data_IF_611098765115
#
_entry.id   IF_611098765115
#
_cell.length_a   1.000
_cell.length_b   1.000
_cell.length_c   1.000
_cell.angle_alpha   90.00
_cell.angle_beta   90.00
_cell.angle_gamma   90.00
#
_symmetry.space_group_name_H-M   'P 1'
#
loop_
_entity.id
_entity.type
_entity.pdbx_description
1 polymer ?
#
# COMPACT_ATOMS: atom_id res chain seq x y z
N UNK A 1 -28.68 69.04 -3.43
CA UNK A 1 -28.33 67.48 -4.49
C UNK A 1 -29.42 66.79 -3.70
N UNK A 2 -29.58 65.84 -4.89
CA UNK A 2 -30.14 64.33 -4.46
C UNK A 2 -29.62 63.30 -3.77
N UNK A 3 -29.50 63.19 -2.41
CA UNK A 3 -28.28 62.19 -1.64
C UNK A 3 -29.16 60.74 -1.70
N UNK A 4 -28.38 60.19 -2.92
CA UNK A 4 -28.80 58.84 -3.01
C UNK A 4 -28.13 58.16 -4.19
N UNK A 5 -27.79 56.68 -4.13
CA UNK A 5 -27.70 55.81 -5.22
C UNK A 5 -28.30 55.85 -6.65
N UNK A 6 -27.60 56.33 -7.71
CA UNK A 6 -28.93 55.87 -8.77
C UNK A 6 -29.30 54.48 -8.97
N UNK A 7 -30.21 54.08 -9.03
CA UNK A 7 -31.22 52.67 -9.02
C UNK A 7 -29.97 51.87 -9.83
N UNK A 8 -29.58 51.83 -11.34
CA UNK A 8 -29.42 51.11 -12.61
C UNK A 8 -27.85 51.28 -11.99
N UNK A 9 -27.33 52.22 -11.01
CA UNK A 9 -25.54 51.71 -10.53
C UNK A 9 -25.89 50.56 -9.20
N UNK A 10 -27.03 50.88 -8.42
CA UNK A 10 -27.40 49.64 -7.58
C UNK A 10 -27.77 48.24 -8.27
N UNK A 11 -28.16 47.97 -9.09
CA UNK A 11 -28.69 47.14 -9.73
C UNK A 11 -27.69 46.30 -10.49
N UNK A 12 -27.14 46.79 -11.34
CA UNK A 12 -25.56 46.43 -11.99
C UNK A 12 -24.85 46.22 -10.96
N UNK A 13 -24.71 46.31 -9.75
CA UNK A 13 -23.82 46.01 -9.00
C UNK A 13 -24.02 44.85 -7.70
N UNK A 14 -25.20 44.71 -8.43
CA UNK A 14 -26.15 43.31 -7.59
C UNK A 14 -26.68 42.29 -8.00
N UNK A 15 -27.05 42.30 -9.54
CA UNK A 15 -27.47 41.33 -10.74
C UNK A 15 -26.77 40.48 -10.43
N UNK A 16 -25.66 40.44 -9.85
CA UNK A 16 -24.91 39.23 -10.30
C UNK A 16 -24.31 38.22 -9.10
N UNK A 17 -24.57 38.68 -8.12
CA UNK A 17 -24.64 37.84 -6.90
C UNK A 17 -25.50 36.54 -6.43
N UNK A 18 -26.63 36.80 -6.90
CA UNK A 18 -27.53 35.40 -6.91
C UNK A 18 -26.80 34.27 -7.73
N UNK A 19 -26.29 34.89 -8.87
CA UNK A 19 -25.85 34.03 -9.84
C UNK A 19 -24.13 33.38 -9.47
N UNK A 20 -23.42 34.20 -8.72
CA UNK A 20 -22.47 34.13 -7.65
C UNK A 20 -22.31 33.07 -6.95
N UNK A 21 -23.83 33.68 -5.90
CA UNK A 21 -23.56 32.06 -5.00
C UNK A 21 -23.98 30.86 -5.34
N UNK A 22 -24.86 31.03 -6.54
CA UNK A 22 -25.32 29.80 -7.02
C UNK A 22 -23.89 29.01 -7.69
N UNK A 23 -23.23 29.34 -8.51
CA UNK A 23 -21.93 29.10 -9.23
C UNK A 23 -20.89 28.37 -8.20
N UNK A 24 -21.05 29.10 -7.08
CA UNK A 24 -20.10 28.93 -5.53
C UNK A 24 -20.74 27.55 -5.38
N UNK A 25 -21.78 27.64 -5.02
CA UNK A 25 -22.58 25.91 -4.59
C UNK A 25 -22.54 25.03 -5.17
N UNK A 26 -22.78 25.36 -6.45
CA UNK A 26 -22.52 24.16 -7.79
C UNK A 26 -21.21 23.84 -7.99
N UNK A 27 -20.04 24.44 -7.60
CA UNK A 27 -19.29 24.12 -7.97
C UNK A 27 -18.67 23.09 -6.53
N UNK A 28 -19.41 23.39 -5.64
CA UNK A 28 -19.30 22.10 -3.96
C UNK A 28 -20.14 21.35 -4.68
N UNK A 29 -21.41 21.13 -4.93
CA UNK A 29 -21.61 20.13 -5.37
C UNK A 29 -21.05 19.17 -6.64
N UNK A 30 -20.57 19.55 -7.28
CA UNK A 30 -19.71 18.80 -8.10
C UNK A 30 -18.22 18.29 -7.63
N UNK A 31 -18.05 18.67 -6.23
CA UNK A 31 -17.09 17.75 -5.67
C UNK A 31 -17.55 16.83 -5.22
N UNK A 32 -18.80 16.96 -4.54
CA UNK A 32 -19.73 15.94 -3.57
C UNK A 32 -19.73 14.74 -4.47
N UNK A 33 -20.26 15.07 -6.13
CA UNK A 33 -20.75 14.62 -7.00
C UNK A 33 -19.51 13.60 -7.62
N UNK A 34 -18.21 14.09 -7.38
CA UNK A 34 -16.94 13.19 -7.81
C UNK A 34 -16.90 12.79 -6.66
N UNK A 35 -16.72 12.99 -5.55
CA UNK A 35 -16.78 11.68 -4.21
C UNK A 35 -17.58 10.53 -4.64
N UNK A 36 -18.58 10.76 -4.84
CA UNK A 36 -20.56 9.86 -5.49
C UNK A 36 -19.62 9.34 -6.11
N UNK A 37 -18.93 9.64 -7.67
CA UNK A 37 -18.79 8.86 -8.69
C UNK A 37 -17.07 7.64 -8.71
N UNK A 38 -16.27 8.50 -8.11
CA UNK A 38 -15.08 8.03 -7.31
C UNK A 38 -15.10 6.34 -6.48
N UNK A 39 -16.61 6.61 -5.22
CA UNK A 39 -17.11 5.28 -4.89
C UNK A 39 -18.15 4.81 -5.07
N UNK A 40 -18.52 5.15 -6.58
CA UNK A 40 -19.60 4.59 -7.18
C UNK A 40 -20.72 4.17 -5.94
N UNK A 41 -21.19 5.07 -5.77
CA UNK A 41 -22.55 5.57 -4.73
C UNK A 41 -23.82 6.19 -5.63
N UNK A 42 -25.03 5.97 -5.32
CA UNK A 42 -26.44 6.29 -5.91
C UNK A 42 -25.85 7.74 -5.49
N UNK A 43 -26.71 8.69 -6.48
CA UNK A 43 -27.47 9.83 -5.96
C UNK A 43 -28.25 10.40 -4.30
N UNK A 44 -28.99 9.41 -4.13
CA UNK A 44 -29.08 9.85 -2.14
C UNK A 44 -28.40 9.97 -1.59
N UNK A 45 -27.49 10.69 -0.94
CA UNK A 45 -26.56 10.51 0.06
C UNK A 45 -27.11 9.63 1.43
N UNK A 46 -27.96 9.74 2.01
CA UNK A 46 -29.02 8.97 2.73
C UNK A 46 -28.85 7.47 2.71
N UNK A 47 -28.64 6.94 1.46
CA UNK A 47 -28.37 5.65 0.95
C UNK A 47 -27.00 5.04 1.10
N UNK A 48 -25.81 6.07 1.36
CA UNK A 48 -24.43 5.98 1.41
C UNK A 48 -24.02 4.85 2.63
N UNK A 49 -24.15 5.55 3.83
CA UNK A 49 -23.42 4.80 4.63
C UNK A 49 -24.04 3.30 4.43
N UNK A 50 -25.39 2.66 4.23
CA UNK A 50 -25.37 1.62 4.52
C UNK A 50 -24.89 0.60 3.37
N UNK A 51 -25.03 1.37 2.00
CA UNK A 51 -23.83 0.42 0.59
C UNK A 51 -22.18 0.28 1.42
N UNK A 52 -21.85 1.79 1.82
CA UNK A 52 -20.09 1.68 2.15
C UNK A 52 -20.03 0.61 3.11
N UNK A 53 -21.15 0.67 4.32
CA UNK A 53 -20.78 -0.36 5.15
C UNK A 53 -21.02 -1.75 5.16
N UNK A 54 -22.00 -1.99 4.06
CA UNK A 54 -22.59 -3.55 3.82
C UNK A 54 -21.23 -3.96 2.46
N UNK A 55 -20.64 -3.01 1.56
CA UNK A 55 -19.49 -3.39 0.63
C UNK A 55 -18.35 -3.61 1.50
N UNK A 56 -18.20 -2.73 2.95
CA UNK A 56 -16.47 -2.55 3.73
C UNK A 56 -16.88 -4.62 4.47
N UNK A 57 -18.06 -4.55 5.02
CA UNK A 57 -18.07 -5.99 5.97
C UNK A 57 -18.05 -6.99 4.50
N UNK A 58 -18.67 -7.06 3.26
CA UNK A 58 -18.66 -7.99 2.49
C UNK A 58 -16.93 -8.03 2.30
N UNK A 59 -16.36 -7.46 1.60
CA UNK A 59 -14.80 -7.41 1.29
C UNK A 59 -14.25 -7.85 3.21
N UNK A 60 -14.40 -7.45 3.89
CA UNK A 60 -13.71 -8.03 5.22
C UNK A 60 -14.18 -9.45 5.05
N UNK A 61 -15.64 -9.73 5.09
CA UNK A 61 -15.75 -10.87 5.80
C UNK A 61 -15.17 -12.52 4.25
N UNK A 62 -14.93 -11.62 3.13
CA UNK A 62 -14.37 -12.65 2.26
C UNK A 62 -13.20 -12.57 2.84
N UNK A 63 -12.36 -11.52 2.79
CA UNK A 63 -10.74 -11.62 3.55
C UNK A 63 -10.51 -12.68 5.12
N UNK A 64 -11.80 -11.92 5.89
CA UNK A 64 -11.40 -12.62 7.13
C UNK A 64 -11.69 -14.51 6.97
N UNK A 65 -12.18 -14.67 6.08
CA UNK A 65 -12.60 -16.13 5.83
C UNK A 65 -11.63 -16.81 4.59
N UNK A 66 -11.20 -16.10 3.42
CA UNK A 66 -10.43 -16.85 2.51
C UNK A 66 -8.76 -16.66 3.19
N UNK A 67 -8.31 -15.50 3.26
CA UNK A 67 -6.72 -15.82 3.91
C UNK A 67 -6.36 -16.52 5.24
N UNK A 68 -7.31 -16.67 5.94
CA UNK A 68 -6.94 -17.50 7.03
C UNK A 68 -6.87 -19.23 6.79
N UNK A 69 -7.79 -19.43 5.70
CA UNK A 69 -7.93 -20.75 5.02
C UNK A 69 -7.00 -21.10 4.00
N UNK A 70 -6.44 -20.21 3.00
CA UNK A 70 -5.67 -20.50 2.39
C UNK A 70 -4.19 -20.28 3.07
N UNK A 71 -4.10 -19.34 3.90
CA UNK A 71 -2.32 -19.82 4.72
C UNK A 71 -2.23 -20.52 5.15
N UNK A 72 -3.21 -21.58 6.40
CA UNK A 72 -3.48 -22.52 7.01
C UNK A 72 -3.31 -23.84 5.84
N UNK A 73 -3.57 -23.62 5.08
CA UNK A 73 -3.89 -24.77 3.73
C UNK A 73 -2.44 -25.02 3.17
N UNK A 74 -1.65 -23.79 2.71
CA UNK A 74 -0.53 -23.49 2.51
C UNK A 74 0.30 -23.95 3.39
N UNK A 75 0.34 -23.70 4.76
CA UNK A 75 1.30 -24.29 5.44
C UNK A 75 1.28 -25.73 5.93
N UNK A 76 0.25 -26.51 5.60
CA UNK A 76 0.17 -27.87 6.41
C UNK A 76 0.64 -28.60 5.16
N UNK A 77 0.68 -28.08 3.69
CA UNK A 77 1.33 -28.58 2.65
C UNK A 77 2.74 -28.33 2.29
N UNK A 78 3.13 -27.66 3.28
CA UNK A 78 4.98 -27.15 3.40
C UNK A 78 5.09 -28.26 4.48
N UNK A 79 4.60 -28.01 5.30
CA UNK A 79 4.57 -29.36 6.81
C UNK A 79 4.99 -30.86 6.14
N UNK A 80 3.93 -31.03 4.66
CA UNK A 80 3.83 -32.18 4.53
C UNK A 80 4.90 -32.40 3.52
N UNK A 81 5.38 -31.72 3.44
CA UNK A 81 6.47 -31.93 1.99
C UNK A 81 7.59 -31.66 2.23
N UNK A 82 8.14 -30.93 3.88
CA UNK A 82 9.55 -31.08 4.32
C UNK A 82 9.56 -31.44 5.56
N UNK A 83 8.12 -31.69 5.65
CA UNK A 83 8.36 -32.92 7.46
C UNK A 83 8.54 -32.62 8.59
N UNK A 84 8.29 -31.14 8.68
CA UNK A 84 8.07 -30.43 10.27
C UNK A 84 7.19 -29.51 10.42
N UNK A 85 7.18 -28.99 11.64
CA UNK A 85 6.37 -27.53 11.95
C UNK A 85 6.91 -26.22 12.17
N UNK A 86 8.55 -26.68 11.75
CA UNK A 86 9.00 -25.48 11.89
C UNK A 86 10.02 -25.23 10.54
N UNK A 87 9.35 -24.95 9.68
CA UNK A 87 9.50 -24.64 8.51
C UNK A 87 10.78 -23.50 8.62
N UNK A 88 10.19 -22.08 9.46
CA UNK A 88 10.97 -20.98 8.99
C UNK A 88 12.83 -21.31 9.20
N UNK A 89 12.35 -21.86 10.85
CA UNK A 89 13.66 -22.77 11.29
C UNK A 89 14.84 -23.35 10.20
N UNK A 90 13.96 -24.74 9.28
CA UNK A 90 14.90 -25.06 9.22
C UNK A 90 14.96 -24.33 7.27
N UNK A 91 14.19 -23.31 6.67
CA UNK A 91 14.51 -22.71 5.81
C UNK A 91 15.97 -21.63 5.69
N UNK A 92 16.19 -21.45 6.90
CA UNK A 92 17.17 -20.72 7.24
C UNK A 92 18.75 -21.43 7.78
N UNK A 93 18.36 -23.03 8.20
CA UNK A 93 19.17 -23.39 8.36
C UNK A 93 19.79 -24.00 7.01
N UNK A 94 18.53 -24.58 6.09
CA UNK A 94 18.89 -25.13 4.98
C UNK A 94 19.82 -23.76 3.72
N UNK A 95 19.26 -22.58 4.03
CA UNK A 95 20.22 -21.93 3.48
C UNK A 95 21.24 -20.92 3.80
N UNK A 96 21.37 -21.48 5.44
CA UNK A 96 23.15 -20.76 5.93
C UNK A 96 23.81 -22.20 5.43
N UNK A 97 23.45 -23.56 5.14
CA UNK A 97 24.11 -24.47 4.86
C UNK A 97 24.66 -24.88 3.33
N UNK A 98 23.65 -24.13 3.04
CA UNK A 98 24.05 -23.81 0.87
C UNK A 98 25.54 -22.66 1.19
N UNK A 99 25.11 -21.81 2.00
CA UNK A 99 26.04 -20.42 2.16
C UNK A 99 27.45 -21.20 2.50
N UNK A 100 27.31 -21.74 3.40
CA UNK A 100 28.51 -22.43 4.15
C UNK A 100 29.85 -23.73 3.01
N UNK A 101 28.52 -24.04 2.43
CA UNK A 101 29.30 -25.34 1.51
C UNK A 101 29.79 -24.43 0.27
N UNK A 102 29.24 -23.28 0.15
CA UNK A 102 29.55 -22.45 -0.89
C UNK A 102 30.87 -21.75 -0.88
N UNK A 103 31.14 -21.31 0.45
CA UNK A 103 32.36 -20.83 1.29
C UNK A 103 33.46 -21.74 1.41
N UNK A 104 32.95 -22.45 1.62
CA UNK A 104 34.24 -23.89 2.14
C UNK A 104 34.81 -24.20 1.00
N UNK A 105 34.04 -24.43 -0.28
CA UNK A 105 34.65 -24.96 -2.04
C UNK A 105 35.26 -23.82 -1.91
N UNK A 106 34.79 -22.45 -2.40
CA UNK A 106 35.13 -21.42 -2.73
C UNK A 106 36.99 -21.63 -2.15
N UNK A 107 37.13 -21.24 -0.47
CA UNK A 107 38.27 -21.29 0.05
C UNK A 107 39.35 -22.09 -0.11
N UNK A 108 38.82 -23.60 -1.24
CA UNK A 108 39.52 -24.76 -1.23
C UNK A 108 39.82 -24.24 -2.60
N UNK A 109 39.35 -23.91 -3.62
CA UNK A 109 39.66 -23.28 -4.56
C UNK A 109 40.62 -21.63 -5.04
N UNK A 110 41.02 -20.88 -3.93
CA UNK A 110 41.67 -20.15 -3.46
C UNK A 110 42.94 -21.09 -3.41
N UNK A 111 42.98 -21.74 -2.08
CA UNK A 111 44.02 -22.83 -1.76
C UNK A 111 44.42 -23.46 -3.31
N UNK A 112 43.56 -24.52 -4.12
CA UNK A 112 44.15 -24.70 -5.07
C UNK A 112 45.11 -23.65 -6.09
N UNK A 113 44.16 -22.79 -6.00
CA UNK A 113 44.89 -21.37 -6.91
C UNK A 113 46.39 -21.18 -6.80
N UNK A 114 46.68 -21.10 -5.52
CA UNK A 114 47.95 -20.76 -4.87
C UNK A 114 48.98 -21.84 -5.21
N UNK A 115 48.32 -22.93 -5.30
CA UNK A 115 49.47 -24.27 -5.57
C UNK A 115 49.31 -23.77 -7.29
N UNK A 116 48.54 -24.06 -7.64
CA UNK A 116 48.36 -23.98 -9.50
C UNK A 116 49.70 -23.05 -9.81
N UNK A 117 49.81 -21.77 -9.35
CA UNK A 117 50.70 -20.30 -9.60
C UNK A 117 51.88 -20.95 -9.46
N UNK A 118 52.17 -21.68 -8.70
CA UNK A 118 53.44 -22.35 -8.14
C UNK A 118 54.24 -23.47 -8.49
N UNK A 119 53.25 -24.58 -8.63
CA UNK A 119 53.99 -25.73 -8.85
C UNK A 119 53.00 -26.50 -10.17
N UNK A 120 51.97 -26.00 -10.84
CA UNK A 120 51.94 -26.57 -12.08
C UNK A 120 52.64 -26.78 -13.18
N UNK A 121 53.62 -26.38 -13.35
CA UNK A 121 54.80 -27.05 -14.41
C UNK A 121 55.52 -27.92 -13.53
N UNK A 122 55.69 -28.62 -12.84
CA UNK A 122 56.34 -29.57 -12.01
C UNK A 122 55.41 -30.97 -12.40
N UNK A 123 54.05 -30.98 -12.59
CA UNK A 123 52.89 -31.06 -12.76
C UNK A 123 53.96 -32.67 -13.69
N UNK A 124 53.28 -33.87 -13.83
CA UNK A 124 53.44 -34.81 -15.17
C UNK A 124 52.47 -33.76 -16.11
N UNK A 125 52.84 -34.32 -17.79
CA UNK A 125 52.00 -33.55 -18.82
C UNK A 125 50.73 -34.17 -19.14
N UNK A 126 50.11 -35.11 -18.71
CA UNK A 126 49.02 -35.56 -18.25
C UNK A 126 47.64 -34.76 -17.15
N UNK A 127 48.82 -34.68 -16.05
CA UNK A 127 48.11 -34.09 -15.10
C UNK A 127 47.76 -32.65 -15.54
N UNK A 128 48.99 -31.72 -15.61
CA UNK A 128 49.14 -30.47 -16.81
C UNK A 128 47.73 -30.35 -17.38
N UNK A 129 47.83 -31.47 -18.72
CA UNK A 129 46.26 -30.86 -19.68
C UNK A 129 44.94 -31.39 -18.92
N UNK A 130 44.98 -32.53 -17.41
CA UNK A 130 43.68 -32.05 -17.04
C UNK A 130 43.59 -30.85 -16.05
N UNK A 131 44.54 -30.62 -15.45
CA UNK A 131 44.24 -29.24 -14.50
C UNK A 131 44.15 -28.04 -15.33
N UNK A 132 44.78 -27.42 -16.56
CA UNK A 132 44.64 -26.73 -17.52
C UNK A 132 43.14 -26.44 -17.61
N UNK A 133 42.51 -27.77 -18.15
CA UNK A 133 40.89 -27.75 -18.85
C UNK A 133 40.52 -27.79 -17.76
N UNK A 134 40.59 -28.17 -16.07
CA UNK A 134 39.34 -28.45 -15.30
C UNK A 134 39.75 -26.52 -14.37
N UNK A 135 40.34 -26.07 -14.19
CA UNK A 135 40.51 -24.92 -13.90
C UNK A 135 39.66 -23.57 -14.19
N UNK A 136 39.90 -23.47 -15.58
CA UNK A 136 39.01 -22.35 -16.05
C UNK A 136 37.19 -22.89 -15.88
N UNK A 137 37.00 -23.88 -16.13
CA UNK A 137 35.42 -24.22 -15.21
C UNK A 137 35.21 -24.16 -13.85
N UNK A 138 36.43 -24.34 -13.37
CA UNK A 138 35.75 -24.22 -11.66
C UNK A 138 35.92 -22.81 -10.84
N UNK A 139 36.49 -21.71 -11.67
CA UNK A 139 36.47 -20.56 -11.68
C UNK A 139 34.95 -20.15 -12.09
N UNK A 140 34.87 -20.37 -13.64
CA UNK A 140 33.07 -20.00 -14.16
C UNK A 140 32.19 -20.56 -13.17
N UNK A 141 32.73 -22.27 -12.76
CA UNK A 141 31.28 -22.22 -11.89
C UNK A 141 31.19 -21.36 -10.71
N UNK A 142 32.64 -21.18 -9.99
CA UNK A 142 32.78 -19.98 -8.55
C UNK A 142 31.37 -19.16 -8.99
N UNK A 143 32.02 -17.98 -9.75
CA UNK A 143 31.51 -16.58 -10.14
C UNK A 143 29.72 -17.16 -10.60
N UNK A 144 29.71 -18.05 -10.94
CA UNK A 144 28.33 -18.63 -11.16
C UNK A 144 27.28 -19.26 -10.33
N UNK A 145 27.98 -19.70 -8.85
CA UNK A 145 27.51 -19.80 -7.70
C UNK A 145 27.38 -18.74 -6.83
N UNK A 146 28.64 -18.02 -6.82
CA UNK A 146 28.76 -16.79 -5.66
C UNK A 146 27.18 -16.11 -6.05
N UNK A 147 26.54 -15.60 -7.43
CA UNK A 147 25.68 -15.17 -7.77
C UNK A 147 24.24 -16.19 -7.24
N UNK A 148 24.24 -17.14 -7.24
CA UNK A 148 23.23 -18.44 -6.95
C UNK A 148 23.21 -17.55 -5.33
N UNK A 149 24.09 -17.74 -5.13
CA UNK A 149 23.74 -17.49 -3.54
C UNK A 149 23.82 -16.06 -3.02
N UNK A 150 23.94 -15.12 -3.59
CA UNK A 150 23.34 -13.80 -3.37
C UNK A 150 22.40 -13.82 -3.04
N UNK A 151 21.67 -14.18 -4.42
CA UNK A 151 20.08 -14.00 -4.71
C UNK A 151 19.39 -14.96 -3.82
N UNK A 152 19.91 -16.11 -3.56
CA UNK A 152 19.30 -17.05 -2.82
C UNK A 152 19.37 -16.33 -1.36
N UNK A 153 20.06 -15.97 -0.85
CA UNK A 153 20.14 -15.18 0.64
C UNK A 153 19.26 -13.68 0.19
N UNK A 154 19.86 -12.76 -0.92
CA UNK A 154 18.59 -12.23 -1.26
C UNK A 154 16.92 -12.27 -1.03
N UNK A 155 16.63 -13.62 -1.36
CA UNK A 155 15.38 -14.07 -1.97
C UNK A 155 14.82 -14.65 -0.56
N UNK A 156 15.23 -15.07 0.27
CA UNK A 156 15.08 -15.59 1.55
C UNK A 156 15.16 -14.31 2.41
N UNK A 157 15.81 -13.48 2.65
CA UNK A 157 15.79 -12.27 3.56
C UNK A 157 14.49 -11.54 3.34
N UNK A 158 13.79 -11.62 1.93
CA UNK A 158 12.89 -10.57 1.75
C UNK A 158 11.50 -11.27 2.01
N UNK A 159 11.85 -12.71 2.05
CA UNK A 159 10.06 -13.48 2.42
C UNK A 159 10.35 -13.67 3.96
N UNK A 160 11.33 -13.43 5.06
CA UNK A 160 11.47 -13.73 5.94
C UNK A 160 10.69 -12.96 6.80
N UNK A 161 10.03 -11.66 6.76
CA UNK A 161 9.17 -11.16 7.81
C UNK A 161 7.78 -11.92 7.19
N UNK A 162 7.16 -11.94 6.16
CA UNK A 162 6.15 -13.10 5.80
C UNK A 162 5.79 -14.24 5.79
N UNK A 163 7.30 -14.93 6.13
CA UNK A 163 7.65 -16.37 6.76
C UNK A 163 6.71 -16.34 8.17
N UNK A 164 7.83 -15.22 9.06
CA UNK A 164 7.45 -15.14 10.76
C UNK A 164 6.29 -15.09 11.13
N UNK A 165 5.24 -14.01 10.56
CA UNK A 165 4.25 -13.52 10.38
C UNK A 165 2.94 -14.72 10.18
N UNK A 166 3.50 -15.54 9.11
CA UNK A 166 2.57 -16.73 8.73
C UNK A 166 2.63 -17.74 8.81
N UNK A 167 3.97 -18.17 9.08
CA UNK A 167 4.58 -19.66 9.10
C UNK A 167 4.47 -19.72 10.77
N UNK A 168 5.25 -19.17 11.57
CA UNK A 168 5.22 -19.33 13.23
C UNK A 168 3.96 -19.40 13.93
N UNK A 169 3.96 -19.68 14.97
CA UNK A 169 2.50 -19.82 16.32
C UNK A 169 2.35 -18.20 16.59
N UNK A 170 3.26 -17.63 16.93
CA UNK A 170 3.11 -15.95 17.09
C UNK A 170 2.69 -15.37 16.19
N UNK A 171 3.49 -15.66 14.87
CA UNK A 171 2.56 -14.72 14.31
C UNK A 171 0.93 -14.98 13.83
N UNK A 172 0.89 -16.06 13.93
CA UNK A 172 -0.79 -17.22 13.86
C UNK A 172 -1.48 -16.16 14.68
N UNK A 173 -0.86 -16.15 15.82
CA UNK A 173 -2.13 -15.40 17.44
C UNK A 173 -1.64 -13.96 17.14
N UNK A 174 -0.63 -13.33 16.31
CA UNK A 174 -0.70 -11.48 16.46
C UNK A 174 -1.79 -11.54 15.03
N UNK A 175 -1.76 -12.44 14.00
CA UNK A 175 -2.13 -12.31 13.21
C UNK A 175 -4.35 -12.56 13.50
N UNK A 176 -4.42 -13.23 14.22
CA UNK A 176 -5.27 -13.50 14.50
C UNK A 176 -6.19 -12.75 15.27
N UNK A 177 -5.58 -11.88 16.43
CA UNK A 177 -5.46 -11.06 17.38
C UNK A 177 -6.31 -10.02 16.36
N UNK A 178 -5.23 -9.57 15.52
CA UNK A 178 -5.68 -8.50 15.07
C UNK A 178 -7.14 -8.08 13.87
N UNK A 179 -7.17 -9.13 13.37
CA UNK A 179 -8.23 -10.12 12.59
C UNK A 179 -9.78 -9.52 13.97
N UNK A 180 -9.55 -9.90 14.57
CA UNK A 180 -10.30 -9.86 15.51
C UNK A 180 -10.62 -8.25 15.83
N UNK A 181 -9.90 -7.52 16.22
CA UNK A 181 -9.75 -6.44 16.32
C UNK A 181 -10.18 -5.25 15.23
N UNK A 182 -9.82 -5.84 13.97
CA UNK A 182 -10.51 -5.08 12.60
C UNK A 182 -11.89 -5.38 12.77
N UNK A 183 -12.10 -6.88 12.84
CA UNK A 183 -13.24 -6.99 13.02
C UNK A 183 -14.46 -6.14 13.57
N UNK A 184 -14.18 -6.38 14.98
CA UNK A 184 -14.72 -5.29 15.74
C UNK A 184 -14.81 -4.03 15.49
N UNK A 185 -13.80 -3.19 14.81
CA UNK A 185 -13.52 -1.82 14.27
C UNK A 185 -14.70 -1.65 13.09
N UNK A 186 -14.98 -2.60 12.06
CA UNK A 186 -15.25 -3.02 10.64
C UNK A 186 -17.33 -3.00 11.50
N UNK A 187 -17.40 -3.50 12.56
CA UNK A 187 -19.18 -4.11 13.39
C UNK A 187 -19.63 -2.56 14.06
N UNK A 188 -18.18 -1.97 14.80
CA UNK A 188 -18.51 -1.19 15.56
C UNK A 188 -18.32 0.23 16.17
N UNK A 189 -17.28 0.46 14.93
CA UNK A 189 -16.54 2.00 14.75
C UNK A 189 -16.90 2.61 13.26
N UNK A 190 -16.65 1.84 12.61
CA UNK A 190 -17.02 2.13 11.12
C UNK A 190 -18.57 2.47 10.91
N UNK A 191 -19.41 2.06 11.23
CA UNK A 191 -20.92 2.08 10.71
C UNK A 191 -21.36 4.31 11.62
N UNK A 192 -20.86 4.06 13.03
CA UNK A 192 -20.45 5.70 13.82
C UNK A 192 -20.39 6.45 13.17
N UNK A 193 -19.05 6.33 12.44
CA UNK A 193 -17.59 7.48 11.43
C UNK A 193 -18.86 7.40 10.36
N UNK A 194 -18.93 6.55 9.69
CA UNK A 194 -19.80 6.72 8.35
C UNK A 194 -20.89 7.43 8.83
N UNK A 195 -21.96 7.43 9.92
CA UNK A 195 -23.07 8.08 9.55
C UNK A 195 -23.50 9.40 10.12
N UNK A 196 -22.50 9.59 11.07
CA UNK A 196 -21.70 11.09 11.15
C UNK A 196 -21.44 12.01 10.10
N UNK A 197 -20.28 10.97 9.51
CA UNK A 197 -19.80 12.16 7.91
C UNK A 197 -20.81 12.39 6.66
N UNK A 198 -21.92 11.36 6.91
CA UNK A 198 -22.58 11.59 5.85
C UNK A 198 -23.95 11.91 6.00
N UNK A 199 -23.96 12.38 7.28
CA UNK A 199 -25.51 12.70 7.83
C UNK A 199 -24.75 14.06 7.70
N UNK A 200 -23.61 14.45 8.04
CA UNK A 200 -23.18 15.92 8.23
C UNK A 200 -22.84 16.56 6.65
N UNK A 201 -22.97 15.83 5.67
CA UNK A 201 -22.38 15.83 4.27
C UNK A 201 -24.26 16.31 3.53
N UNK A 202 -25.74 15.47 4.49
CA UNK A 202 -26.37 15.74 3.96
C UNK A 202 -27.07 16.68 4.35
N UNK A 203 -26.82 16.97 5.31
CA UNK A 203 -27.13 18.49 6.07
C UNK A 203 -26.73 19.54 5.61
N UNK A 204 -25.18 19.67 4.97
CA UNK A 204 -24.18 20.42 4.42
C UNK A 204 -24.77 20.84 2.79
N UNK A 205 -25.42 19.77 2.14
CA UNK A 205 -26.74 19.84 0.77
C UNK A 205 -27.41 20.79 1.14
N UNK A 206 -28.40 20.25 1.99
CA UNK A 206 -29.61 20.36 1.98
C UNK A 206 -29.65 22.52 2.53
N UNK A 207 -28.27 22.75 3.27
CA UNK A 207 -28.54 24.00 3.34
C UNK A 207 -28.10 24.80 2.59
N UNK A 208 -27.29 24.47 1.87
CA UNK A 208 -26.55 25.15 0.39
C UNK A 208 -27.55 25.41 -0.60
N UNK A 209 -28.86 24.52 -0.63
CA UNK A 209 -29.98 24.96 -1.00
C UNK A 209 -30.69 25.40 -0.71
N UNK A 210 -30.82 25.82 0.83
CA UNK A 210 -31.47 27.00 1.31
C UNK A 210 -31.06 28.32 0.86
N UNK A 211 -29.67 28.30 1.38
CA UNK A 211 -28.95 29.85 0.47
C UNK A 211 -29.33 30.71 -0.53
N UNK A 212 -29.01 29.05 -1.81
CA UNK A 212 -29.01 29.65 -2.81
C UNK A 212 -30.98 29.98 -3.04
N UNK A 213 -31.91 29.56 -2.18
CA UNK A 213 -33.63 30.53 -2.40
C UNK A 213 -32.99 31.59 -1.83
N UNK A 214 -32.37 32.02 -0.41
CA UNK A 214 -32.56 32.77 -0.06
C UNK A 214 -31.36 33.92 -0.60
N UNK A 215 -30.76 33.96 -1.17
CA UNK A 215 -30.05 34.28 -2.50
C UNK A 215 -31.19 35.12 -3.25
N UNK A 216 -31.92 34.13 -4.05
CA UNK A 216 -32.98 34.28 -5.11
C UNK A 216 -34.08 35.16 -4.65
N UNK A 217 -34.13 35.16 -3.04
CA UNK A 217 -35.35 35.49 -2.29
C UNK A 217 -34.96 37.22 -2.25
N UNK A 218 -33.63 37.33 -1.40
CA UNK A 218 -33.17 38.67 -1.53
C UNK A 218 -33.08 39.66 -2.47
N UNK A 219 -32.56 38.98 -3.82
CA UNK A 219 -33.00 39.70 -5.20
C UNK A 219 -34.31 40.16 -5.36
N UNK A 220 -35.34 39.12 -5.63
CA UNK A 220 -36.44 39.67 -6.04
C UNK A 220 -37.14 40.60 -4.99
N UNK A 221 -37.44 40.00 -3.27
CA UNK A 221 -37.61 41.44 -2.46
C UNK A 221 -37.29 42.46 -2.81
N UNK A 222 -35.70 43.09 -3.04
CA UNK A 222 -35.35 44.16 -3.06
C UNK A 222 -35.47 44.77 -4.39
N UNK A 223 -35.08 44.28 -5.23
CA UNK A 223 -35.79 44.49 -6.55
C UNK A 223 -37.34 45.00 -6.82
N UNK A 224 -37.45 44.52 -6.15
CA UNK A 224 -39.30 44.89 -6.47
C UNK A 224 -39.41 46.32 -5.69
N UNK A 225 -38.70 45.98 -4.24
CA UNK A 225 -39.35 47.06 -3.13
C UNK A 225 -38.41 48.73 -3.43
N UNK A 226 -37.16 48.30 -4.18
CA UNK A 226 -35.98 49.42 -4.35
C UNK A 226 -36.69 50.38 -5.73
N UNK A 227 -37.63 49.46 -6.95
CA UNK A 227 -38.05 50.09 -7.91
C UNK A 227 -39.60 50.69 -7.55
N UNK A 228 -40.71 50.40 -6.36
CA UNK A 228 -41.47 50.35 -6.31
C UNK A 228 -41.60 52.20 -5.30
N UNK A 229 -40.84 51.92 -4.16
CA UNK A 229 -40.79 52.83 -3.21
C UNK A 229 -39.35 54.03 -3.24
N UNK A 230 -38.54 54.10 -4.28
CA UNK A 230 -37.54 55.21 -3.95
C UNK A 230 -37.57 55.68 -5.78
N UNK A 231 -38.19 55.26 -6.89
CA UNK A 231 -37.87 55.36 -8.02
C UNK A 231 -36.84 55.39 -8.34
N UNK A 232 -36.17 56.46 -9.36
CA UNK A 232 -35.12 56.36 -9.97
C UNK A 232 -33.46 56.93 -8.98
N UNK A 233 -33.93 56.81 -7.31
CA UNK A 233 -33.00 57.05 -6.04
C UNK A 233 -33.05 56.55 -4.96
N UNK A 234 -31.88 55.59 -4.96
CA UNK A 234 -32.40 54.90 -3.24
C UNK A 234 -31.04 55.19 -2.37
N UNK A 235 -31.75 54.93 -1.52
CA UNK A 235 -31.07 55.59 0.25
C UNK A 235 -30.03 54.57 -0.15
N UNK A 236 -28.58 55.29 0.24
CA UNK A 236 -27.41 54.40 0.55
C UNK A 236 -27.24 53.22 1.92
N UNK A 237 -27.74 53.70 2.46
CA UNK A 237 -27.72 52.78 3.88
C UNK A 237 -29.17 51.35 3.29
N UNK A 238 -29.81 51.13 2.43
CA UNK A 238 -30.74 50.18 2.34
C UNK A 238 -29.62 49.81 0.90
N UNK A 239 -29.33 49.73 0.07
CA UNK A 239 -28.00 49.70 -0.52
C UNK A 239 -26.92 49.00 0.20
N UNK A 240 -26.25 49.50 0.98
CA UNK A 240 -25.60 48.58 1.91
C UNK A 240 -26.25 47.35 2.78
N UNK A 241 -26.98 47.18 3.46
CA UNK A 241 -27.74 46.91 4.23
C UNK A 241 -27.73 45.33 3.22
N UNK A 242 -27.97 45.66 1.79
CA UNK A 242 -28.52 44.25 0.67
C UNK A 242 -27.45 43.71 0.27
N UNK A 243 -26.32 44.59 0.32
CA UNK A 243 -24.59 44.40 0.06
C UNK A 243 -23.87 43.40 1.31
N UNK A 244 -23.99 43.91 2.61
CA UNK A 244 -23.97 43.22 4.12
C UNK A 244 -24.64 41.87 3.65
N UNK A 245 -25.88 41.37 3.49
CA UNK A 245 -26.36 40.21 3.80
C UNK A 245 -26.03 39.17 2.64
N UNK A 246 -25.67 39.56 1.52
CA UNK A 246 -24.74 39.03 -0.23
C UNK A 246 -23.73 38.47 0.54
N UNK A 247 -23.02 39.53 1.54
CA UNK A 247 -21.55 39.08 1.70
C UNK A 247 -21.90 38.28 3.23
N UNK A 248 -22.90 37.86 4.09
CA UNK A 248 -22.88 37.25 4.94
C UNK A 248 -23.18 35.64 3.93
N UNK A 249 -24.17 35.65 3.03
CA UNK A 249 -24.59 34.39 2.32
C UNK A 249 -23.00 33.96 1.92
N UNK A 250 -21.84 34.63 1.26
CA UNK A 250 -20.61 34.12 0.77
C UNK A 250 -19.87 33.54 1.89
N UNK A 251 -19.97 34.40 3.19
CA UNK A 251 -19.36 33.94 4.28
C UNK A 251 -19.36 33.02 5.02
N UNK A 252 -21.15 32.34 4.72
CA UNK A 252 -21.36 30.95 4.91
C UNK A 252 -21.19 30.33 4.21
N UNK A 253 -21.45 30.36 2.64
CA UNK A 253 -20.59 29.32 2.18
C UNK A 253 -19.16 29.39 2.03
N UNK A 254 -18.83 29.69 2.44
CA UNK A 254 -17.03 29.71 2.70
C UNK A 254 -16.94 28.60 3.80
N UNK A 255 -17.50 29.40 4.87
CA UNK A 255 -16.78 28.14 5.69
C UNK A 255 -17.89 27.04 5.39
N UNK A 256 -19.13 27.02 4.96
CA UNK A 256 -19.24 25.25 4.64
C UNK A 256 -18.28 25.00 3.56
N UNK A 257 -17.74 25.11 2.93
CA UNK A 257 -17.03 24.86 1.36
C UNK A 257 -15.63 24.27 2.76
N UNK A 258 -15.19 24.77 3.74
CA UNK A 258 -14.06 23.96 4.35
C UNK A 258 -14.41 23.00 4.83
N UNK A 259 -15.69 22.94 5.72
CA UNK A 259 -16.33 21.83 6.39
C UNK A 259 -16.34 20.51 5.23
N UNK A 260 -17.30 20.74 4.32
CA UNK A 260 -17.41 20.13 3.28
C UNK A 260 -16.49 19.17 2.81
N UNK A 261 -14.83 20.31 2.48
CA UNK A 261 -13.52 19.90 2.09
C UNK A 261 -13.06 19.36 3.49
N UNK A 262 -13.35 19.29 4.74
CA UNK A 262 -13.04 18.30 5.83
C UNK A 262 -13.99 17.21 5.95
N UNK A 263 -14.98 16.80 5.97
CA UNK A 263 -16.08 15.69 6.03
C UNK A 263 -15.45 14.43 4.62
N UNK A 264 -15.31 15.43 3.26
CA UNK A 264 -14.57 14.50 2.15
C UNK A 264 -13.30 14.07 2.45
N UNK A 265 -12.71 14.37 2.83
CA UNK A 265 -11.17 14.07 3.40
C UNK A 265 -11.36 12.83 4.72
N UNK A 266 -12.51 13.34 5.46
CA UNK A 266 -12.77 11.80 6.66
C UNK A 266 -13.27 11.10 6.32
N UNK A 267 -14.29 11.04 5.12
CA UNK A 267 -14.70 9.85 4.21
C UNK A 267 -13.81 8.79 3.64
N UNK A 268 -13.18 9.98 3.06
CA UNK A 268 -11.32 9.51 1.83
C UNK A 268 -10.85 8.66 3.16
N UNK A 269 -10.31 9.14 4.06
CA UNK A 269 -9.32 8.78 4.72
C UNK A 269 -10.35 6.97 5.50
N UNK A 270 -11.17 7.24 5.83
CA UNK A 270 -11.92 6.03 6.35
C UNK A 270 -11.93 4.56 5.46
N UNK A 271 -12.30 4.99 4.02
CA UNK A 271 -12.24 4.27 2.43
C UNK A 271 -10.92 3.97 2.63
N UNK A 272 -10.12 4.32 2.67
CA UNK A 272 -8.63 3.82 2.50
C UNK A 272 -7.91 3.00 3.77
N UNK A 273 -8.72 3.12 5.10
CA UNK A 273 -8.62 2.62 6.38
C UNK A 273 -9.04 1.16 5.86
N UNK A 274 -10.51 1.21 5.72
CA UNK A 274 -11.10 -0.18 5.18
C UNK A 274 -10.41 -0.85 4.01
N UNK A 275 -9.86 -0.45 2.97
CA UNK A 275 -9.22 -0.63 1.68
C UNK A 275 -8.13 -1.61 2.81
N UNK A 276 -6.96 -0.80 3.56
CA UNK A 276 -6.07 -1.36 4.10
C UNK A 276 -6.09 -2.65 4.59
N UNK A 277 -7.58 -2.84 5.72
CA UNK A 277 -7.87 -3.30 6.89
C UNK A 277 -7.98 -4.65 6.17
N UNK A 278 -8.36 -4.54 4.88
CA UNK A 278 -8.89 -5.79 3.79
C UNK A 278 -7.77 -6.33 2.29
N UNK A 279 -6.89 -5.62 3.02
CA UNK A 279 -5.82 -5.64 1.83
C UNK A 279 -3.94 -6.20 2.67
N UNK A 280 -3.71 -5.96 3.80
CA UNK A 280 -2.56 -5.73 3.89
C UNK A 280 -2.98 -6.74 5.43
N UNK A 281 -1.82 -7.28 6.10
CA UNK A 281 -1.26 -7.96 7.33
C UNK A 281 -0.58 -6.82 8.21
N UNK A 282 -0.66 -6.75 9.60
CA UNK A 282 -0.29 -6.50 10.40
C UNK A 282 1.26 -7.13 10.39
N UNK A 283 2.82 -6.63 10.34
CA UNK A 283 3.67 -7.19 9.87
C UNK A 283 4.37 -6.86 11.39
N UNK A 284 5.56 -7.50 12.00
CA UNK A 284 6.42 -7.44 13.27
C UNK A 284 7.09 -6.13 13.61
N UNK A 285 7.21 -5.66 12.20
CA UNK A 285 8.48 -4.73 11.93
C UNK A 285 8.02 -3.06 11.62
N UNK A 286 6.53 -2.75 12.15
CA UNK A 286 5.79 -1.69 12.12
C UNK A 286 5.03 -1.77 10.38
N UNK A 287 5.85 -2.40 9.41
CA UNK A 287 5.25 -2.36 7.71
C UNK A 287 4.08 -3.18 7.42
N UNK A 288 3.34 -2.49 7.40
CA UNK A 288 1.97 -3.55 6.46
C UNK A 288 2.29 -4.15 5.45
N UNK A 289 2.15 -5.32 5.39
CA UNK A 289 2.70 -6.82 4.76
C UNK A 289 1.20 -6.38 3.37
N UNK A 290 1.33 -6.79 2.60
CA UNK A 290 0.14 -7.06 1.46
C UNK A 290 -0.18 -8.51 1.45
N UNK A 291 -1.60 -8.88 1.81
CA UNK A 291 -2.09 -10.55 1.44
C UNK A 291 -1.32 -10.91 0.21
N UNK A 292 -1.22 -10.51 -1.17
CA UNK A 292 -0.77 -11.21 -1.81
C UNK A 292 0.44 -11.83 -2.22
N UNK A 293 1.82 -10.99 -1.14
CA UNK A 293 2.57 -10.97 -0.97
C UNK A 293 3.34 -11.74 0.07
N UNK A 294 2.03 -12.16 1.25
CA UNK A 294 2.06 -13.24 2.08
C UNK A 294 1.68 -14.67 1.36
N UNK A 295 1.21 -14.80 0.62
CA UNK A 295 0.70 -15.63 -0.21
C UNK A 295 1.62 -15.93 -1.36
N UNK A 296 2.26 -15.17 -2.10
CA UNK A 296 3.66 -15.49 -2.46
C UNK A 296 4.27 -15.71 -1.86
N UNK A 297 4.84 -15.53 -0.48
CA UNK A 297 6.09 -15.77 -0.03
C UNK A 297 6.31 -17.15 0.27
N UNK A 298 4.93 -18.08 0.49
CA UNK A 298 4.81 -19.68 0.17
C UNK A 298 5.00 -20.15 -0.93
N UNK A 299 4.37 -19.97 -2.16
CA UNK A 299 5.06 -20.25 -3.49
C UNK A 299 6.65 -20.12 -3.21
N UNK A 300 7.42 -18.78 -3.18
CA UNK A 300 8.80 -18.95 -2.90
C UNK A 300 9.62 -19.95 -1.72
N UNK A 301 9.20 -19.95 -0.56
CA UNK A 301 9.12 -20.78 -0.01
C UNK A 301 10.16 -22.29 -0.29
N UNK A 302 9.59 -23.11 -1.39
CA UNK A 302 9.92 -24.54 -2.00
C UNK A 302 10.84 -23.84 -3.09
N UNK A 303 10.84 -22.81 -3.47
CA UNK A 303 11.66 -22.60 -4.36
C UNK A 303 12.60 -22.44 -3.90
N UNK A 304 13.16 -21.09 -3.33
CA UNK A 304 14.25 -20.74 -1.86
C UNK A 304 14.82 -22.29 -1.68
N UNK A 305 13.69 -23.34 -0.96
CA UNK A 305 14.53 -24.80 -0.65
C UNK A 305 15.20 -25.37 -1.41
N UNK A 306 14.80 -25.67 -2.58
CA UNK A 306 14.88 -26.68 -3.28
C UNK A 306 16.23 -26.03 -4.14
N UNK A 307 16.47 -24.18 -4.56
CA UNK A 307 17.36 -23.64 -4.94
C UNK A 307 18.68 -24.07 -3.78
N UNK A 308 18.26 -23.95 -2.55
CA UNK A 308 19.28 -24.18 -1.47
C UNK A 308 20.14 -25.17 -1.21
N UNK A 309 18.96 -26.42 -1.66
CA UNK A 309 19.71 -28.29 -2.24
C UNK A 309 20.68 -27.79 -3.04
N UNK A 310 20.12 -27.25 -4.17
CA UNK A 310 20.53 -27.12 -5.35
C UNK A 310 22.31 -26.78 -5.21
N UNK A 311 22.34 -25.43 -4.09
CA UNK A 311 23.21 -24.71 -4.46
C UNK A 311 24.30 -25.86 -3.62
N UNK A 312 23.94 -26.26 -2.68
CA UNK A 312 24.56 -27.22 -1.52
C UNK A 312 25.21 -28.16 -2.24
N UNK A 313 24.73 -29.52 -2.87
CA UNK A 313 24.61 -30.29 -3.58
C UNK A 313 25.97 -29.86 -4.86
N UNK A 314 25.23 -28.94 -5.28
CA UNK A 314 27.00 -28.37 -6.36
C UNK A 314 27.85 -28.21 -5.54
N UNK A 315 28.04 -27.47 -5.00
CA UNK A 315 29.10 -27.12 -3.47
C UNK A 315 30.37 -28.02 -3.60
N UNK A 316 29.08 -28.92 -3.22
CA UNK A 316 29.60 -30.69 -2.42
C UNK A 316 30.80 -30.89 -3.53
N UNK A 317 29.85 -31.04 -4.36
CA UNK A 317 30.40 -31.66 -6.07
C UNK A 317 31.56 -30.94 -6.30
N UNK A 318 31.60 -30.06 -6.48
CA UNK A 318 32.61 -28.81 -6.95
C UNK A 318 33.61 -28.76 -5.58
N UNK A 319 33.68 -28.31 -4.46
CA UNK A 319 34.53 -29.34 -3.38
C UNK A 319 35.65 -30.78 -3.79
N UNK A 320 34.63 -31.70 -3.91
CA UNK A 320 35.56 -33.23 -3.91
C UNK A 320 35.98 -33.12 -5.17
N UNK A 321 35.54 -32.28 -6.53
CA UNK A 321 36.51 -32.27 -7.57
C UNK A 321 37.73 -31.53 -7.23
N UNK A 322 37.51 -30.51 -6.75
CA UNK A 322 38.58 -29.47 -6.36
C UNK A 322 39.47 -29.75 -5.63
N UNK A 323 39.30 -30.54 -4.79
CA UNK A 323 40.04 -31.36 -3.84
C UNK A 323 40.89 -32.38 -4.18
N UNK A 324 40.38 -33.07 -5.49
CA UNK A 324 41.55 -34.20 -6.12
C UNK A 324 42.67 -33.38 -6.78
N UNK A 325 42.04 -32.34 -7.36
CA UNK A 325 43.21 -31.32 -8.34
C UNK A 325 44.12 -30.78 -7.25
N UNK A 326 43.70 -30.17 -5.89
CA UNK A 326 44.51 -29.97 -4.71
C UNK A 326 45.44 -31.06 -4.08
N UNK A 327 45.03 -32.35 -4.02
CA UNK A 327 46.02 -33.33 -3.97
C UNK A 327 47.18 -33.72 -4.38
N UNK A 328 47.04 -33.38 -5.88
CA UNK A 328 47.86 -33.87 -7.48
C UNK A 328 48.53 -32.68 -6.80
N UNK A 329 48.45 -31.40 -6.88
CA UNK A 329 49.47 -30.47 -6.81
C UNK A 329 50.07 -30.56 -5.13
N UNK A 330 49.65 -30.96 -4.44
CA UNK A 330 50.25 -30.77 -3.16
C UNK A 330 51.07 -32.01 -2.99
N UNK A 331 50.91 -33.53 -3.37
CA UNK A 331 51.72 -34.12 -3.44
C UNK A 331 53.29 -34.02 -4.55
N UNK A 332 53.03 -33.12 -5.24
CA UNK A 332 53.87 -32.52 -6.19
C UNK A 332 55.20 -31.73 -5.35
N UNK A 333 54.28 -30.48 -4.16
CA UNK A 333 54.73 -29.58 -3.67
C UNK A 333 55.40 -30.37 -2.38
N UNK A 334 55.09 -31.24 -2.01
CA UNK A 334 55.75 -32.30 -0.50
C UNK A 334 56.93 -33.52 -1.37
N UNK A 335 56.92 -33.63 -2.59
CA UNK A 335 58.38 -34.36 -3.02
C UNK A 335 59.40 -33.66 -3.52
N UNK A 336 59.40 -32.20 -3.66
CA UNK A 336 60.16 -30.71 -4.05
C UNK A 336 60.75 -30.55 -2.78
#
# INVERSE_FOLDING_TARGET
MPIGLQFTTAFTLTRGFPDAVREVASSLDARLALTRDKLNLPSNIDSWAGILLSRSQCHFDTFANSVPYDIARLTTMLQEIHGTEQLTERLELKVAGARQAFEEWRDLLQQLKMLYDGWFFHLEKSDQATLEKAYPELERTCEELDSRVERLVGDASQADEAFKLVLTEHGRISYTMEMERRHAWVANTLPCLLEETLSALSTTASWREALIRDSTTLWDEHHDDWFLRHGDRLPTGDFYSVLCRYLELFHELTVESNDQKWLLNELQASMQLVQAYTTTLSGTGQEDLPVEDACKAFKRYDSIYNEAEKVHELSQRMKESTQRHFDVLQRVREAA
#
